data_IF_321120496777
#
_entry.id   IF_321120496777
#
_cell.length_a   1.000
_cell.length_b   1.000
_cell.length_c   1.000
_cell.angle_alpha   90.00
_cell.angle_beta   90.00
_cell.angle_gamma   90.00
#
_symmetry.space_group_name_H-M   'P 1'
#
loop_
_entity.id
_entity.type
_entity.pdbx_description
1 polymer ?
#
# COMPACT_ATOMS: atom_id res chain seq x y z
N UNK A 1 58.61 49.94 -11.99
CA UNK A 1 57.62 48.80 -11.55
C UNK A 1 56.31 48.55 -12.26
N UNK A 2 56.75 47.34 -12.90
CA UNK A 2 55.87 47.32 -14.34
C UNK A 2 54.74 46.01 -13.74
N UNK A 3 53.37 46.29 -13.55
CA UNK A 3 53.11 44.49 -12.93
C UNK A 3 52.04 44.38 -14.40
N UNK A 4 52.30 43.32 -15.22
CA UNK A 4 51.85 42.68 -16.15
C UNK A 4 50.24 41.71 -15.90
N UNK A 5 49.22 42.14 -16.39
CA UNK A 5 48.05 42.27 -16.41
C UNK A 5 47.93 40.46 -17.22
N UNK A 6 47.50 38.88 -16.28
CA UNK A 6 47.47 37.91 -16.78
C UNK A 6 45.66 38.04 -16.68
N UNK A 7 45.24 38.10 -17.55
CA UNK A 7 43.55 37.95 -17.57
C UNK A 7 43.79 36.19 -17.73
N UNK A 8 42.74 35.73 -16.92
CA UNK A 8 42.57 34.24 -16.95
C UNK A 8 41.30 34.08 -15.99
N UNK A 9 40.09 34.15 -16.19
CA UNK A 9 38.99 33.68 -16.48
C UNK A 9 38.00 33.56 -17.53
N UNK A 10 36.87 32.56 -18.05
CA UNK A 10 36.57 31.45 -17.16
C UNK A 10 36.44 30.23 -17.59
N UNK A 11 36.52 29.04 -17.09
CA UNK A 11 35.34 28.19 -17.73
C UNK A 11 34.70 27.77 -16.36
N UNK A 12 33.34 27.71 -15.88
CA UNK A 12 32.35 27.07 -15.21
C UNK A 12 32.27 25.96 -16.12
N UNK A 13 32.39 24.75 -15.07
CA UNK A 13 32.45 23.25 -15.08
C UNK A 13 30.81 23.54 -15.11
N UNK A 14 30.42 22.88 -16.08
CA UNK A 14 28.31 22.66 -15.74
C UNK A 14 27.67 21.65 -15.16
N UNK A 15 27.63 21.91 -13.93
CA UNK A 15 26.40 21.02 -13.09
C UNK A 15 25.65 20.58 -13.98
N UNK A 16 26.05 19.47 -14.64
CA UNK A 16 24.51 18.19 -15.23
C UNK A 16 24.50 17.24 -14.70
N UNK A 17 24.13 18.05 -13.12
CA UNK A 17 23.17 17.00 -12.51
C UNK A 17 22.05 17.20 -13.67
N UNK A 18 21.98 15.66 -14.52
CA UNK A 18 20.64 15.61 -14.76
C UNK A 18 19.82 15.17 -13.86
N UNK A 19 18.91 16.26 -13.48
CA UNK A 19 17.29 15.88 -12.56
C UNK A 19 16.87 14.61 -13.37
N UNK A 20 17.54 13.69 -13.26
CA UNK A 20 16.66 12.07 -13.99
C UNK A 20 15.54 12.36 -13.09
N UNK A 21 14.72 12.81 -13.32
CA UNK A 21 13.05 12.49 -12.94
C UNK A 21 12.86 11.24 -12.70
N UNK A 22 13.39 10.44 -11.59
CA UNK A 22 13.21 9.32 -10.52
C UNK A 22 11.89 9.70 -10.30
N UNK A 23 10.90 8.81 -11.25
CA UNK A 23 9.97 8.33 -10.68
C UNK A 23 9.19 8.44 -9.56
N UNK A 24 8.35 8.79 -9.22
CA UNK A 24 8.07 9.25 -7.61
C UNK A 24 7.77 7.43 -7.58
N UNK A 25 8.38 7.08 -6.64
CA UNK A 25 8.20 5.65 -5.85
C UNK A 25 6.70 6.02 -5.21
N UNK A 26 5.64 5.25 -5.97
CA UNK A 26 4.25 4.77 -6.12
C UNK A 26 4.15 4.55 -4.21
N UNK A 27 3.60 5.61 -3.93
CA UNK A 27 3.56 5.42 -2.69
C UNK A 27 2.30 4.40 -2.35
N UNK A 28 2.01 3.11 -1.86
CA UNK A 28 1.04 2.51 -1.59
C UNK A 28 -0.06 3.55 -0.45
N UNK A 29 -0.98 3.92 -1.34
CA UNK A 29 -2.33 4.68 -0.69
C UNK A 29 -2.43 3.92 -0.47
N UNK A 30 -3.13 2.91 -0.38
CA UNK A 30 -4.46 1.79 -0.04
C UNK A 30 -3.44 1.16 2.06
N UNK A 31 -4.00 1.23 2.74
CA UNK A 31 -3.76 0.99 4.05
C UNK A 31 -3.74 -0.45 4.00
N UNK A 32 -3.23 -1.52 4.45
CA UNK A 32 -3.65 -2.35 4.90
C UNK A 32 -4.70 -3.65 3.64
N UNK A 33 -3.85 -3.50 2.63
CA UNK A 33 -4.39 -4.12 1.30
C UNK A 33 -4.91 -5.82 1.53
N UNK A 34 -3.93 -6.54 1.86
CA UNK A 34 -3.85 -7.54 2.11
C UNK A 34 -4.93 -7.71 3.67
N UNK A 35 -5.46 -7.36 3.80
CA UNK A 35 -6.23 -7.63 5.25
C UNK A 35 -5.71 -8.16 6.33
N UNK A 36 -4.60 -7.99 6.66
CA UNK A 36 -3.69 -8.67 7.41
C UNK A 36 -3.86 -8.53 8.65
N UNK A 37 -4.11 -7.33 9.07
CA UNK A 37 -4.34 -6.48 10.32
C UNK A 37 -5.96 -6.19 10.37
N UNK A 38 -6.75 -5.81 11.74
CA UNK A 38 -5.66 -7.06 12.86
C UNK A 38 -5.92 -8.49 12.63
N UNK A 39 -4.77 -8.83 13.09
CA UNK A 39 -5.06 -10.98 12.79
C UNK A 39 -5.97 -11.38 13.77
N UNK A 40 -7.24 -12.31 13.70
CA UNK A 40 -8.23 -12.67 14.45
C UNK A 40 -7.77 -14.03 14.60
N UNK A 41 -6.50 -14.85 14.37
CA UNK A 41 -6.12 -16.11 14.91
C UNK A 41 -6.79 -16.80 13.82
N UNK A 42 -6.55 -17.83 14.53
CA UNK A 42 -6.50 -19.60 13.19
C UNK A 42 -7.95 -19.77 13.58
N UNK A 43 -8.90 -20.52 12.49
CA UNK A 43 -10.14 -21.08 12.27
C UNK A 43 -10.82 -20.31 12.87
N UNK A 44 -11.20 -19.03 12.62
CA UNK A 44 -11.78 -18.03 12.91
C UNK A 44 -12.67 -17.52 12.06
N UNK A 45 -14.03 -16.70 11.93
CA UNK A 45 -14.26 -15.41 11.00
C UNK A 45 -14.70 -14.44 11.62
N UNK A 46 -15.34 -13.45 11.16
CA UNK A 46 -15.94 -12.51 12.09
C UNK A 46 -16.43 -11.23 10.93
N UNK A 47 -17.89 -10.76 10.89
CA UNK A 47 -18.33 -9.57 10.07
C UNK A 47 -17.83 -8.41 10.88
N UNK A 48 -17.22 -7.70 9.23
CA UNK A 48 -16.25 -6.22 10.01
C UNK A 48 -17.74 -5.22 10.83
N UNK A 49 -16.89 -3.95 11.32
CA UNK A 49 -17.85 -3.84 12.27
C UNK A 49 -17.72 -3.85 13.77
N UNK A 50 -17.88 -3.23 15.08
CA UNK A 50 -17.65 -3.24 16.32
C UNK A 50 -16.09 -3.95 16.64
N UNK A 51 -16.27 -4.96 17.23
CA UNK A 51 -14.79 -5.86 17.66
C UNK A 51 -13.99 -6.19 16.47
N UNK A 52 -14.81 -6.33 15.22
CA UNK A 52 -14.06 -7.22 14.19
C UNK A 52 -14.05 -5.60 13.13
N UNK A 53 -13.82 -5.01 13.59
CA UNK A 53 -13.27 -3.18 12.74
C UNK A 53 -11.80 -3.90 11.90
N UNK A 54 -11.93 -3.90 10.88
CA UNK A 54 -10.61 -3.98 9.95
C UNK A 54 -9.84 -2.37 9.53
N UNK A 55 -8.75 -2.77 10.26
CA UNK A 55 -7.98 -1.63 10.15
C UNK A 55 -7.77 -0.77 8.35
N UNK A 56 -8.40 0.64 8.66
CA UNK A 56 -8.40 1.36 7.55
C UNK A 56 -9.37 0.97 6.59
N UNK A 57 -10.46 -0.04 6.82
CA UNK A 57 -11.84 -0.63 5.76
C UNK A 57 -12.86 -0.55 6.45
N UNK A 58 -13.79 0.18 6.00
CA UNK A 58 -15.44 -0.01 6.39
C UNK A 58 -16.14 -0.86 5.58
N UNK A 59 -17.37 -1.00 5.85
CA UNK A 59 -18.32 -2.20 5.70
C UNK A 59 -18.40 -3.19 6.42
N UNK A 60 -19.44 -3.97 5.75
CA UNK A 60 -19.93 -5.51 6.59
C UNK A 60 -19.60 -6.89 6.05
N UNK A 61 -18.24 -7.19 5.20
CA UNK A 61 -17.75 -8.10 4.80
C UNK A 61 -17.80 -8.82 5.76
N UNK A 62 -16.84 -10.31 5.43
CA UNK A 62 -16.80 -11.05 6.50
C UNK A 62 -15.21 -11.38 6.55
N UNK A 63 -14.46 -11.07 7.62
CA UNK A 63 -12.74 -11.47 7.64
C UNK A 63 -12.77 -13.04 7.81
N UNK A 64 -11.82 -13.20 7.01
CA UNK A 64 -11.87 -15.27 7.52
C UNK A 64 -10.52 -15.68 7.31
N UNK A 65 -10.25 -16.31 8.61
CA UNK A 65 -8.77 -16.74 8.87
C UNK A 65 -8.72 -17.72 7.83
N UNK A 66 -6.91 -18.22 7.33
CA UNK A 66 -6.61 -18.88 6.46
C UNK A 66 -7.05 -20.23 6.37
N UNK A 67 -7.53 -20.64 7.50
CA UNK A 67 -7.73 -21.90 8.22
C UNK A 67 -9.23 -21.75 8.50
N UNK A 68 -10.23 -21.15 8.20
CA UNK A 68 -11.43 -21.40 8.98
C UNK A 68 -12.20 -22.83 8.32
N UNK A 69 -12.77 -23.31 9.29
CA UNK A 69 -13.36 -24.64 9.05
C UNK A 69 -14.73 -24.38 8.55
N UNK A 70 -15.83 -23.86 9.16
CA UNK A 70 -17.04 -22.65 8.38
C UNK A 70 -16.93 -22.40 7.28
N UNK A 71 -15.23 -22.16 6.40
CA UNK A 71 -14.99 -21.76 5.11
C UNK A 71 -14.74 -22.95 4.48
N UNK A 72 -14.52 -23.39 4.88
CA UNK A 72 -13.88 -24.88 4.26
C UNK A 72 -11.98 -25.05 3.78
N UNK A 73 -11.66 -24.38 4.96
CA UNK A 73 -9.85 -23.88 4.71
C UNK A 73 -9.38 -22.99 3.64
N UNK A 74 -9.91 -21.25 3.61
CA UNK A 74 -9.71 -21.39 2.51
C UNK A 74 -8.37 -20.79 1.99
N UNK A 75 -7.41 -21.41 2.70
CA UNK A 75 -6.04 -21.54 1.75
C UNK A 75 -5.61 -22.59 0.71
N UNK A 76 -6.77 -23.47 0.79
CA UNK A 76 -6.91 -24.53 0.08
C UNK A 76 -7.50 -24.23 -1.28
N UNK A 77 -7.66 -24.56 -2.50
CA UNK A 77 -6.28 -25.01 -2.95
C UNK A 77 -5.41 -24.34 -3.51
N UNK A 78 -5.47 -23.00 -3.77
CA UNK A 78 -4.36 -22.27 -4.24
C UNK A 78 -3.51 -20.91 -3.15
N UNK A 79 -3.75 -21.04 -1.75
CA UNK A 79 -3.06 -20.31 -1.07
C UNK A 79 -3.42 -18.77 -0.99
N UNK A 80 -2.76 -18.42 -0.15
CA UNK A 80 -3.29 -16.66 0.18
C UNK A 80 -1.82 -15.94 -0.96
N UNK A 81 -2.40 -15.22 -1.69
CA UNK A 81 -1.21 -14.59 -2.30
C UNK A 81 -0.56 -13.50 -1.24
N UNK A 82 -1.05 -13.30 -0.36
CA UNK A 82 -0.73 -12.94 1.09
C UNK A 82 -1.43 -12.63 2.63
N UNK A 83 -0.51 -12.85 3.10
CA UNK A 83 -1.31 -13.05 4.94
C UNK A 83 -1.70 -14.18 4.87
N UNK A 84 -2.60 -14.26 6.10
CA UNK A 84 -3.33 -15.19 6.61
C UNK A 84 -4.47 -14.96 6.88
N UNK A 85 -4.85 -14.56 6.42
CA UNK A 85 -6.79 -13.95 6.59
C UNK A 85 -7.21 -12.90 5.04
N UNK A 86 -9.07 -13.19 4.87
CA UNK A 86 -9.29 -12.65 3.49
C UNK A 86 -9.88 -12.17 3.79
N UNK A 87 -11.16 -11.53 2.91
CA UNK A 87 -12.34 -11.05 2.55
C UNK A 87 -13.01 -11.53 2.50
N UNK A 88 -14.23 -12.09 2.75
CA UNK A 88 -15.24 -12.87 1.59
C UNK A 88 -16.34 -11.78 2.09
N UNK A 89 -17.13 -11.62 0.29
CA UNK A 89 -17.95 -11.08 0.01
C UNK A 89 -19.10 -11.91 -0.94
N UNK A 90 -20.10 -11.72 0.08
CA UNK A 90 -21.78 -12.44 -0.50
C UNK A 90 -22.68 -11.88 -0.48
N UNK A 91 -23.93 -11.75 -1.07
CA UNK A 91 -24.54 -10.93 -1.14
C UNK A 91 -25.81 -9.86 -0.39
N UNK A 92 -24.46 -8.56 -1.04
CA UNK A 92 -24.77 -6.99 -0.86
C UNK A 92 -23.47 -6.72 -0.13
N UNK A 93 -22.62 -7.28 0.49
CA UNK A 93 -21.81 -7.58 1.63
C UNK A 93 -21.09 -6.37 0.66
N UNK A 94 -20.11 -5.64 1.04
CA UNK A 94 -18.89 -4.17 0.87
C UNK A 94 -17.93 -4.45 1.50
N UNK A 95 -17.12 -3.79 0.75
CA UNK A 95 -15.83 -3.00 1.94
C UNK A 95 -15.45 -1.80 0.99
N UNK A 96 -14.78 -0.51 1.76
CA UNK A 96 -14.39 0.10 1.43
C UNK A 96 -13.64 0.67 2.24
N UNK A 97 -12.61 1.61 1.20
CA UNK A 97 -11.60 2.80 1.95
C UNK A 97 -11.48 3.71 1.38
N UNK A 98 -11.64 4.96 2.46
CA UNK A 98 -11.61 6.34 1.74
C UNK A 98 -10.33 6.72 1.36
N UNK A 99 -9.52 7.31 0.36
CA UNK A 99 -8.25 7.79 0.03
C UNK A 99 -8.06 9.49 0.20
N UNK A 100 -7.21 10.01 1.04
CA UNK A 100 -6.93 11.37 0.82
C UNK A 100 -5.52 11.25 -0.10
N UNK A 101 -5.94 11.92 -1.05
CA UNK A 101 -5.09 11.81 -2.41
C UNK A 101 -4.45 13.47 -2.75
N UNK A 102 -3.37 13.78 -2.92
CA UNK A 102 -2.62 15.10 -2.55
C UNK A 102 -3.37 14.88 -4.53
N UNK A 103 -3.08 16.45 -5.10
CA UNK A 103 -2.86 16.79 -6.69
C UNK A 103 -2.26 15.73 -7.20
N UNK A 104 -2.38 15.29 -8.43
CA UNK A 104 -1.50 14.30 -9.50
C UNK A 104 -2.39 13.29 -9.88
N UNK A 105 -1.30 12.17 -10.89
CA UNK A 105 -2.10 11.33 -11.47
C UNK A 105 -1.70 10.38 -10.59
N UNK A 106 -2.49 9.01 -10.48
CA UNK A 106 -2.48 8.15 -9.93
C UNK A 106 -2.62 6.91 -11.24
N UNK A 107 -2.02 5.19 -11.10
CA UNK A 107 -1.72 4.36 -11.83
C UNK A 107 -1.80 3.57 -11.69
#
# INVERSE_FOLDING_TARGET
MTFKNLAAWPTLLPTALLAMPLAPAHANVVSNSSFAAPYRGSDTYCYMGGACATTGWGGNAVIISANSGAWGWPNQPAGYAYGNQLIGLQNGLYVDQSLNLAAGQYT
#
